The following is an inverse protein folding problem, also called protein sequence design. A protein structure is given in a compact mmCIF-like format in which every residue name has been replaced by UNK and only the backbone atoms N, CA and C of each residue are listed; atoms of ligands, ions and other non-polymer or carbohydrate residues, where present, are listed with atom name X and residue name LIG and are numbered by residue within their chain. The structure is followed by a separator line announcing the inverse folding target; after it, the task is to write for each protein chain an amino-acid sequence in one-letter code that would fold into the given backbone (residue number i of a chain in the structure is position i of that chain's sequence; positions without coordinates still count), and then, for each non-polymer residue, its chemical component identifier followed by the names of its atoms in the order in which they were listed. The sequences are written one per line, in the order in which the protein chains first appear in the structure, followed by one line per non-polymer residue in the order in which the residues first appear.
data_IF_295434231421
#
_entry.id   IF_295434231421
#
_cell.length_a   1.000
_cell.length_b   1.000
_cell.length_c   1.000
_cell.angle_alpha   90.00
_cell.angle_beta   90.00
_cell.angle_gamma   90.00
#
_symmetry.space_group_name_H-M   'P 1'
#
loop_
_entity.id
_entity.type
_entity.pdbx_description
1 polymer ?
#
# COMPACT_ATOMS: atom_id res chain seq x y z
N UNK A 1 -6.21 -30.71 -11.55
CA UNK A 1 -6.59 -28.81 -12.23
C UNK A 1 -7.49 -28.46 -10.96
N UNK A 2 -6.35 -28.10 -10.18
CA UNK A 2 -6.86 -27.77 -8.55
C UNK A 2 -7.15 -26.00 -8.52
N UNK A 3 -9.04 -26.49 -8.56
CA UNK A 3 -9.54 -24.78 -8.44
C UNK A 3 -8.99 -24.31 -7.38
N UNK A 4 -8.57 -23.02 -7.43
CA UNK A 4 -8.18 -22.09 -6.15
C UNK A 4 -9.43 -21.31 -6.10
N UNK A 5 -10.43 -20.67 -4.95
CA UNK A 5 -11.69 -20.15 -5.31
C UNK A 5 -11.37 -18.56 -5.52
N UNK A 6 -12.69 -18.18 -6.48
CA UNK A 6 -13.19 -17.18 -6.55
C UNK A 6 -13.85 -16.20 -5.30
N UNK A 7 -12.44 -15.06 -4.76
CA UNK A 7 -12.97 -14.67 -3.57
C UNK A 7 -11.58 -14.10 -3.26
N UNK A 8 -10.98 -13.06 -3.78
CA UNK A 8 -10.14 -12.50 -3.13
C UNK A 8 -10.35 -11.16 -3.76
N UNK A 9 -11.19 -10.10 -2.88
CA UNK A 9 -11.26 -8.69 -2.53
C UNK A 9 -9.83 -8.27 -2.85
N UNK A 10 -9.45 -7.36 -3.89
CA UNK A 10 -8.07 -7.05 -4.07
C UNK A 10 -7.24 -6.50 -2.72
N UNK A 11 -6.75 -7.75 -2.77
CA UNK A 11 -5.71 -7.85 -1.15
C UNK A 11 -4.83 -6.31 -1.24
N UNK A 12 -4.92 -5.63 -0.14
CA UNK A 12 -3.98 -4.57 -0.18
C UNK A 12 -2.59 -4.89 -0.48
N UNK A 13 -1.39 -4.88 -1.61
CA UNK A 13 -0.01 -5.25 -1.16
C UNK A 13 0.37 -4.31 -0.16
N UNK A 14 0.96 -5.57 0.36
CA UNK A 14 1.86 -5.80 2.02
C UNK A 14 2.20 -4.48 1.60
N UNK A 15 3.31 -4.58 0.64
CA UNK A 15 3.78 -3.20 0.89
C UNK A 15 3.27 -1.77 0.71
N UNK A 16 1.69 -1.37 0.13
CA UNK A 16 1.03 -0.57 0.67
C UNK A 16 0.37 -0.62 2.41
N UNK A 17 0.75 -1.71 2.60
CA UNK A 17 0.09 -2.05 4.32
C UNK A 17 1.02 -1.40 5.07
N UNK A 18 2.77 -1.86 4.95
CA UNK A 18 3.88 -1.32 5.48
C UNK A 18 4.09 0.25 5.32
N UNK A 19 4.06 0.81 4.07
CA UNK A 19 4.18 2.34 3.65
C UNK A 19 3.11 2.99 4.99
N UNK A 20 1.68 2.18 4.49
CA UNK A 20 0.92 3.10 5.51
C UNK A 20 1.24 3.65 6.68
N UNK A 21 1.72 2.44 7.57
CA UNK A 21 2.35 2.32 8.63
C UNK A 21 3.59 3.13 8.98
N UNK A 22 4.22 2.92 8.60
CA UNK A 22 5.18 4.16 8.26
C UNK A 22 5.06 5.13 8.05
N UNK A 23 4.37 5.29 7.29
CA UNK A 23 3.52 7.17 7.24
C UNK A 23 2.76 7.21 8.47
N UNK A 24 2.49 6.42 9.44
CA UNK A 24 1.72 7.10 10.98
C UNK A 24 2.81 7.05 11.91
N UNK A 25 3.77 6.33 11.79
CA UNK A 25 4.50 6.74 12.62
C UNK A 25 5.96 7.63 12.12
N UNK A 26 5.90 8.02 11.49
CA UNK A 26 6.29 9.44 10.42
C UNK A 26 5.57 10.72 10.98
N UNK A 27 3.97 10.92 10.80
CA UNK A 27 3.32 11.48 11.80
C UNK A 27 3.41 11.86 12.76
N UNK A 28 3.35 10.63 13.72
CA UNK A 28 3.80 10.82 15.62
C UNK A 28 4.88 11.18 15.60
N UNK A 29 6.35 11.21 15.03
CA UNK A 29 6.79 11.71 15.49
C UNK A 29 7.46 13.18 14.71
N UNK A 30 6.51 13.42 13.83
CA UNK A 30 6.66 15.25 13.65
C UNK A 30 7.57 15.34 12.31
N UNK A 31 7.95 13.66 11.42
CA UNK A 31 9.16 14.12 10.53
C UNK A 31 8.04 13.92 8.92
N UNK A 32 7.66 14.74 8.83
CA UNK A 32 6.95 15.27 7.80
C UNK A 32 7.67 15.40 6.53
N UNK A 33 8.97 14.95 6.30
CA UNK A 33 9.50 14.99 5.09
C UNK A 33 9.63 13.44 4.98
N UNK A 34 9.52 12.91 5.81
CA UNK A 34 9.27 10.90 5.83
C UNK A 34 7.87 10.76 5.41
N UNK A 35 6.91 11.43 6.08
CA UNK A 35 5.24 11.32 5.62
C UNK A 35 4.77 11.66 4.10
N UNK A 36 5.72 12.85 3.67
CA UNK A 36 5.37 13.32 1.87
C UNK A 36 5.91 12.04 1.18
N UNK A 37 7.08 11.55 1.38
CA UNK A 37 7.47 10.69 0.37
C UNK A 37 7.28 9.09 0.64
N UNK A 38 6.33 9.14 1.98
CA UNK A 38 5.50 7.75 2.26
C UNK A 38 4.27 7.99 1.46
N UNK A 39 3.84 9.52 0.97
CA UNK A 39 2.33 9.58 0.65
C UNK A 39 2.56 9.46 -0.87
N UNK A 40 3.52 9.77 -1.37
CA UNK A 40 3.85 9.81 -2.34
C UNK A 40 3.87 8.35 -3.34
N UNK A 41 5.04 7.27 -2.52
CA UNK A 41 5.06 6.01 -2.90
C UNK A 41 4.05 5.41 -3.03
N UNK A 42 3.05 5.73 -1.63
CA UNK A 42 1.40 5.34 -1.64
C UNK A 42 0.85 5.60 -3.05
N UNK A 43 1.04 6.73 -3.44
CA UNK A 43 0.08 7.70 -4.46
C UNK A 43 0.29 6.85 -5.48
N UNK A 44 2.13 6.43 -6.28
CA UNK A 44 2.38 5.55 -6.84
C UNK A 44 1.71 4.31 -7.11
N UNK A 45 1.68 3.77 -6.39
CA UNK A 45 1.41 2.68 -5.98
C UNK A 45 -0.24 2.38 -5.42
N UNK A 46 -1.09 3.32 -5.24
CA UNK A 46 -2.39 3.55 -5.40
C UNK A 46 -2.26 3.31 -6.88
N UNK A 47 -2.11 3.46 -8.06
CA UNK A 47 -2.00 3.28 -9.41
C UNK A 47 -1.70 1.62 -9.89
N UNK A 48 -0.67 1.17 -8.77
CA UNK A 48 -0.42 -0.41 -8.97
C UNK A 48 -1.37 -1.00 -8.69
N UNK A 49 -2.27 -0.58 -7.50
CA UNK A 49 -3.79 -1.38 -7.23
C UNK A 49 -4.49 -1.39 -7.96
N UNK A 50 -4.64 -0.56 -8.91
CA UNK A 50 -5.64 -0.57 -10.42
C UNK A 50 -4.96 -1.56 -11.31
N UNK A 51 -3.64 -1.35 -11.25
CA UNK A 51 -2.93 -2.84 -12.14
C UNK A 51 -2.47 -3.96 -12.42
N UNK A 52 -2.51 -3.98 -10.77
CA UNK A 52 -2.44 -5.28 -9.65
C UNK A 52 -3.93 -6.10 -9.80
N UNK A 53 -4.47 -5.89 -11.36
CA UNK A 53 -5.17 -7.39 -11.26
C UNK A 53 -4.09 -8.36 -12.18
N UNK A 54 -4.68 -9.72 -11.79
CA UNK A 54 -4.21 -10.74 -12.20
C UNK A 54 -4.14 -11.12 -13.59
#
# INVERSE_FOLDING_TARGET
MTTVPAGAEAAPCDVCEALAAQRDAAREAGRTGEVGDCERELSEHGRHGQECSP
#
